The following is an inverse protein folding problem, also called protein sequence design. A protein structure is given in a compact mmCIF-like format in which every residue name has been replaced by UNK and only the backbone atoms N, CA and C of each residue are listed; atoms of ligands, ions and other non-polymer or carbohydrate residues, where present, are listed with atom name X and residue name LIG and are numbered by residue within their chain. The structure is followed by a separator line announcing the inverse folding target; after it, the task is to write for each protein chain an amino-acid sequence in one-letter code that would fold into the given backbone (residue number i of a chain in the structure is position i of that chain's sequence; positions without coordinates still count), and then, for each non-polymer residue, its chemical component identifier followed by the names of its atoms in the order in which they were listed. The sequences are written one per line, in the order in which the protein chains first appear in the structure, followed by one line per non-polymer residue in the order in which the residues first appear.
data_IF_699604657903
#
_entry.id   IF_699604657903
#
_cell.length_a   1.000
_cell.length_b   1.000
_cell.length_c   1.000
_cell.angle_alpha   90.00
_cell.angle_beta   90.00
_cell.angle_gamma   90.00
#
_symmetry.space_group_name_H-M   'P 1'
#
loop_
_entity.id
_entity.type
_entity.pdbx_description
1 polymer ?
#
# COMPACT_ATOMS: atom_id res chain seq x y z
N UNK A 1 -31.05 -5.13 3.88
CA UNK A 1 -29.96 -5.21 4.09
C UNK A 1 -29.08 -5.75 4.82
N UNK A 2 -27.96 -7.23 3.79
CA UNK A 2 -27.54 -8.19 4.80
C UNK A 2 -26.82 -8.03 5.89
N UNK A 3 -26.83 -8.63 6.78
CA UNK A 3 -25.61 -8.29 7.93
C UNK A 3 -23.73 -8.52 6.80
N UNK A 4 -23.82 -9.18 6.24
CA UNK A 4 -22.86 -8.82 5.43
C UNK A 4 -22.39 -7.99 4.59
N UNK A 5 -23.39 -6.87 4.27
CA UNK A 5 -23.41 -5.32 3.47
C UNK A 5 -22.83 -4.71 4.42
N UNK A 6 -23.60 -4.92 5.60
CA UNK A 6 -23.17 -3.90 7.42
C UNK A 6 -21.93 -4.03 7.30
N UNK A 7 -21.40 -5.71 7.48
CA UNK A 7 -19.93 -5.75 7.59
C UNK A 7 -19.01 -4.79 6.57
N UNK A 8 -19.29 -5.29 5.44
CA UNK A 8 -18.88 -4.83 4.41
C UNK A 8 -18.29 -3.55 4.01
N UNK A 9 -19.35 -2.45 4.66
CA UNK A 9 -19.46 -1.25 4.86
C UNK A 9 -18.29 -0.61 5.88
N UNK A 10 -17.90 -1.15 7.05
CA UNK A 10 -17.47 -0.99 8.36
C UNK A 10 -15.75 -1.56 7.43
N UNK A 11 -15.81 -2.82 7.27
CA UNK A 11 -14.43 -3.32 6.38
C UNK A 11 -13.67 -2.47 5.79
N UNK A 12 -13.90 -1.73 4.67
CA UNK A 12 -13.51 -1.44 3.58
C UNK A 12 -13.10 0.39 3.87
N UNK A 13 -13.78 1.08 4.67
CA UNK A 13 -12.79 1.53 5.30
C UNK A 13 -11.33 1.70 6.01
N UNK A 14 -11.94 0.77 6.84
CA UNK A 14 -10.61 -0.35 7.90
C UNK A 14 -9.32 -0.33 6.74
N UNK A 15 -9.42 -1.26 5.69
CA UNK A 15 -8.97 -1.21 4.53
C UNK A 15 -7.84 -0.51 3.70
N UNK A 16 -9.30 0.42 3.45
CA UNK A 16 -8.44 1.36 3.39
C UNK A 16 -7.18 2.61 3.80
N UNK A 17 -7.70 2.99 5.30
CA UNK A 17 -6.39 3.18 5.94
C UNK A 17 -5.53 2.36 5.82
N UNK A 18 -5.88 1.03 6.12
CA UNK A 18 -4.53 0.25 6.45
C UNK A 18 -3.81 0.52 5.18
N UNK A 19 -4.07 0.47 4.19
CA UNK A 19 -3.25 0.71 2.94
C UNK A 19 -2.55 1.94 2.48
N UNK A 20 -2.97 2.66 3.37
CA UNK A 20 -2.45 3.96 2.78
C UNK A 20 -1.39 4.19 4.27
N UNK A 21 -1.56 3.39 5.51
CA UNK A 21 -0.88 3.74 6.26
C UNK A 21 0.49 2.80 6.40
N UNK A 22 0.35 1.86 5.39
CA UNK A 22 1.24 0.59 4.42
C UNK A 22 2.32 2.04 3.75
N UNK A 23 1.39 2.48 3.00
CA UNK A 23 2.20 3.52 1.91
C UNK A 23 3.12 4.62 2.48
N UNK A 24 2.46 5.38 3.69
CA UNK A 24 2.92 6.25 4.50
C UNK A 24 3.82 5.82 5.00
N UNK A 25 4.31 4.82 6.15
CA UNK A 25 5.59 4.03 6.28
C UNK A 25 6.95 3.75 5.41
N UNK A 26 6.03 3.15 4.43
CA UNK A 26 7.29 3.00 3.68
C UNK A 26 7.96 4.36 2.44
N UNK A 27 6.89 5.29 2.33
CA UNK A 27 7.24 6.68 2.38
C UNK A 27 8.13 7.13 3.09
N UNK A 28 8.08 7.15 4.46
CA UNK A 28 8.64 7.75 5.18
C UNK A 28 9.80 7.55 5.23
N UNK A 29 10.03 5.95 5.26
CA UNK A 29 11.24 5.13 5.68
C UNK A 29 11.96 5.47 4.08
N UNK A 30 11.74 5.66 2.95
CA UNK A 30 12.04 6.28 2.31
C UNK A 30 13.13 7.82 2.32
N UNK A 31 12.20 8.43 2.79
CA UNK A 31 12.92 9.94 3.29
C UNK A 31 13.45 10.24 4.62
N UNK A 32 13.61 9.34 5.10
CA UNK A 32 13.89 9.76 6.60
C UNK A 32 15.99 9.75 6.52
N UNK A 33 16.33 8.91 5.48
CA UNK A 33 17.45 8.76 5.23
C UNK A 33 18.03 9.01 3.70
N UNK A 34 17.81 10.15 3.54
CA UNK A 34 17.20 9.93 1.63
C UNK A 34 18.77 9.97 1.17
N UNK A 35 19.91 10.15 2.07
CA UNK A 35 21.27 10.04 1.14
C UNK A 35 22.21 11.16 0.61
N UNK A 36 21.60 11.98 0.34
CA UNK A 36 21.79 13.44 -0.20
C UNK A 36 22.96 14.20 1.19
N UNK A 37 24.25 14.82 0.30
CA UNK A 37 24.86 15.89 1.26
C UNK A 37 24.08 17.33 1.01
N UNK A 38 23.37 17.54 0.17
CA UNK A 38 22.88 18.95 -0.10
C UNK A 38 21.43 18.83 0.58
N UNK A 39 21.63 20.23 1.45
CA UNK A 39 20.22 20.14 2.40
C UNK A 39 18.63 20.61 1.46
N UNK A 40 18.81 21.23 0.13
CA UNK A 40 17.70 21.60 -0.63
C UNK A 40 17.41 20.33 -1.48
N UNK A 41 18.14 19.37 -1.86
CA UNK A 41 17.84 18.12 -2.49
C UNK A 41 16.93 17.07 -1.22
N UNK A 42 17.44 17.22 -0.18
CA UNK A 42 16.57 16.34 0.95
C UNK A 42 15.13 17.38 0.97
N UNK A 43 15.37 18.52 1.55
CA UNK A 43 13.73 19.09 1.23
C UNK A 43 12.82 18.83 0.00
N UNK A 44 13.26 18.89 -0.85
CA UNK A 44 13.08 18.59 -2.05
C UNK A 44 11.72 17.37 -2.71
N UNK A 45 12.88 16.06 -2.06
CA UNK A 45 12.26 14.59 -1.62
C UNK A 45 11.73 14.58 -0.98
N UNK A 46 11.20 15.25 0.22
CA UNK A 46 10.36 15.56 0.91
C UNK A 46 9.27 15.73 0.72
N UNK A 47 9.20 16.80 0.04
CA UNK A 47 8.23 17.40 -0.32
C UNK A 47 7.50 17.39 -1.46
N UNK A 48 8.37 16.67 -2.19
CA UNK A 48 7.40 15.31 -3.44
C UNK A 48 6.65 14.43 -3.20
N UNK A 49 7.19 13.68 -1.71
CA UNK A 49 6.88 12.44 -1.13
C UNK A 49 5.82 12.71 -0.48
N UNK A 50 5.72 14.05 0.06
CA UNK A 50 4.36 14.67 0.98
C UNK A 50 2.92 14.28 -0.03
N UNK A 51 3.45 15.23 -1.21
CA UNK A 51 2.28 15.24 -2.20
C UNK A 51 2.12 14.07 -2.48
N UNK A 52 2.80 13.63 -3.13
CA UNK A 52 2.84 11.82 -3.82
C UNK A 52 1.77 11.19 -3.32
N UNK A 53 1.90 11.16 -1.79
CA UNK A 53 1.56 10.75 -0.70
C UNK A 53 -0.12 10.74 -0.66
N UNK A 54 -0.31 12.38 -0.35
CA UNK A 54 -1.39 12.73 -0.36
C UNK A 54 -2.36 12.50 -1.37
N UNK A 55 -1.37 12.43 -2.62
CA UNK A 55 -2.72 12.57 -3.92
C UNK A 55 -2.69 11.16 -3.64
N UNK A 56 -2.06 9.92 -3.46
CA UNK A 56 -2.16 8.39 -3.73
C UNK A 56 -3.31 8.30 -2.73
N UNK A 57 -3.63 8.88 -1.68
CA UNK A 57 -4.51 8.60 -0.47
C UNK A 57 -5.75 9.48 -0.74
N UNK A 58 -5.98 10.97 -1.70
CA UNK A 58 -6.93 10.84 -1.86
C UNK A 58 -7.71 10.58 -2.88
N UNK A 59 -7.10 9.57 -3.86
CA UNK A 59 -7.17 8.85 -4.96
C UNK A 59 -7.95 7.49 -4.37
N UNK A 60 -7.28 6.88 -3.18
CA UNK A 60 -7.57 5.48 -2.46
C UNK A 60 -9.10 5.38 -2.13
N UNK A 61 -8.99 6.80 -1.29
CA UNK A 61 -10.25 7.00 -0.88
C UNK A 61 -11.62 6.95 -1.54
N UNK A 62 -11.28 8.13 -3.02
CA UNK A 62 -12.06 8.44 -3.75
C UNK A 62 -12.88 6.95 -4.37
N UNK A 63 -11.51 5.66 -5.29
CA UNK A 63 -11.79 4.77 -5.92
C UNK A 63 -12.92 3.83 -5.52
N UNK A 64 -13.70 3.77 -6.06
CA UNK A 64 -15.16 2.41 -5.83
C UNK A 64 -14.48 1.24 -5.10
N UNK A 65 -14.84 0.53 -4.88
CA UNK A 65 -14.62 -0.72 -3.74
C UNK A 65 -13.77 -1.76 -5.26
N UNK A 66 -14.38 -2.29 -6.14
CA UNK A 66 -13.65 -3.56 -6.88
C UNK A 66 -12.49 -2.60 -7.51
N UNK A 67 -12.38 -1.25 -7.59
CA UNK A 67 -11.01 -0.44 -7.93
C UNK A 67 -10.12 -0.38 -6.62
N UNK A 68 -10.70 -0.59 -5.77
CA UNK A 68 -9.58 -0.59 -4.37
C UNK A 68 -9.06 -1.54 -4.61
N UNK A 69 -9.88 -2.60 -4.29
CA UNK A 69 -9.20 -4.02 -4.44
C UNK A 69 -8.18 -4.53 -5.38
N UNK A 70 -7.92 -3.87 -6.74
CA UNK A 70 -6.78 -4.01 -7.51
C UNK A 70 -5.89 -3.34 -7.15
N UNK A 71 -6.28 -1.53 -7.23
CA UNK A 71 -5.00 -0.52 -7.23
C UNK A 71 -4.37 -0.58 -5.66
N UNK A 72 -5.54 -0.59 -5.04
CA UNK A 72 -5.00 -0.23 -2.97
C UNK A 72 -4.04 -1.81 -2.88
N UNK A 73 -4.50 -2.52 -3.06
CA UNK A 73 -3.72 -4.17 -2.65
C UNK A 73 -2.31 -4.23 -3.63
N UNK A 74 -2.83 -3.47 -4.89
CA UNK A 74 -1.38 -3.45 -5.67
C UNK A 74 -0.17 -2.65 -5.47
N UNK A 75 -0.59 -1.29 -4.77
CA UNK A 75 0.55 -0.48 -3.62
C UNK A 75 0.92 -1.35 -2.72
N UNK A 76 0.11 -1.96 -2.17
CA UNK A 76 0.59 -3.00 -0.99
C UNK A 76 1.49 -3.99 -1.41
N UNK A 77 1.41 -4.63 -2.70
CA UNK A 77 2.63 -5.44 -2.82
C UNK A 77 3.51 -5.30 -3.69
N UNK A 78 3.49 -4.06 -4.19
CA UNK A 78 4.78 -3.32 -4.58
C UNK A 78 5.55 -3.00 -3.43
N UNK A 79 4.94 -1.89 -2.28
CA UNK A 79 5.52 -1.87 -1.05
C UNK A 79 5.93 -3.35 -0.41
N UNK A 80 5.44 -4.30 -0.48
CA UNK A 80 6.57 -5.46 0.83
C UNK A 80 7.18 -6.20 -0.50
N UNK A 81 7.02 -6.15 -1.90
CA UNK A 81 7.84 -6.68 -2.23
C UNK A 81 9.45 -5.51 -2.17
N UNK A 82 9.02 -4.18 -2.15
CA UNK A 82 10.26 -3.64 -2.05
C UNK A 82 10.96 -3.78 -0.45
N UNK A 83 10.28 -3.68 0.23
CA UNK A 83 10.68 -4.36 1.59
C UNK A 83 11.27 -5.38 1.82
N UNK A 84 10.94 -6.75 1.61
CA UNK A 84 11.77 -7.80 1.28
C UNK A 84 13.06 -7.19 0.34
N UNK A 85 13.26 -7.00 -0.95
CA UNK A 85 13.99 -6.71 -1.06
C UNK A 85 15.53 -5.98 -0.33
N UNK A 86 15.16 -4.45 0.06
CA UNK A 86 15.66 -3.92 1.21
C UNK A 86 16.40 -4.56 2.31
N UNK A 87 15.54 -5.68 2.74
CA UNK A 87 15.42 -6.73 3.86
C UNK A 87 16.85 -7.48 3.43
N UNK A 88 16.54 -8.01 2.49
CA UNK A 88 17.75 -9.03 1.50
C UNK A 88 19.00 -8.29 0.75
N UNK A 89 18.80 -7.50 0.05
CA UNK A 89 19.99 -6.55 -0.21
C UNK A 89 20.40 -5.56 0.94
N UNK A 90 19.74 -4.94 1.62
CA UNK A 90 20.63 -3.82 2.08
C UNK A 90 20.55 -4.13 4.27
N UNK A 91 20.49 -5.54 4.10
CA UNK A 91 21.07 -6.52 5.66
C UNK A 91 20.07 -5.45 6.50
N UNK A 92 18.95 -4.88 6.34
CA UNK A 92 18.29 -4.05 7.30
C UNK A 92 17.91 -5.03 8.38
N UNK A 93 16.92 -5.61 8.36
CA UNK A 93 16.29 -7.07 8.85
C UNK A 93 15.53 -7.96 8.67
N UNK A 94 16.26 -9.48 8.93
CA UNK A 94 15.62 -10.42 7.99
C UNK A 94 14.59 -10.68 8.69
N UNK A 95 14.16 -10.40 9.59
CA UNK A 95 13.08 -10.62 10.79
C UNK A 95 11.61 -9.73 10.10
N UNK A 96 12.08 -9.11 8.64
CA UNK A 96 11.07 -8.31 8.67
C UNK A 96 10.45 -8.90 7.39
N UNK A 97 11.11 -9.59 7.13
CA UNK A 97 10.91 -11.04 5.76
C UNK A 97 9.21 -11.65 5.67
N UNK A 98 9.53 -12.71 6.59
CA UNK A 98 7.83 -13.26 7.04
C UNK A 98 6.66 -12.64 7.14
N UNK A 99 6.70 -11.08 7.53
CA UNK A 99 5.64 -10.04 7.78
C UNK A 99 5.31 -9.58 6.51
N UNK A 100 6.37 -8.88 5.52
CA UNK A 100 6.14 -8.76 4.08
C UNK A 100 5.62 -9.74 3.55
N UNK A 101 6.15 -10.99 3.66
CA UNK A 101 5.87 -11.97 2.54
C UNK A 101 4.42 -12.08 2.50
N UNK A 102 3.97 -11.93 3.94
CA UNK A 102 2.29 -12.56 4.56
C UNK A 102 1.49 -11.10 3.55
N UNK A 103 2.10 -10.19 3.65
CA UNK A 103 1.48 -8.63 3.17
C UNK A 103 1.17 -9.09 1.59
N UNK A 104 2.56 -9.21 1.22
CA UNK A 104 1.98 -9.41 -0.50
C UNK A 104 1.33 -11.34 -0.43
N UNK A 105 1.53 -12.22 -0.10
CA UNK A 105 0.51 -13.35 0.24
C UNK A 105 -1.24 -12.34 0.34
N UNK A 106 -1.45 -11.68 0.98
CA UNK A 106 -2.52 -11.47 1.39
C UNK A 106 -3.14 -10.38 0.20
N UNK A 107 -2.31 -9.40 -0.55
CA UNK A 107 -2.42 -8.80 -1.38
C UNK A 107 -2.23 -9.20 -2.67
N UNK A 108 -1.93 -10.22 -3.02
CA UNK A 108 -1.91 -11.28 -3.88
C UNK A 108 -3.52 -11.98 -4.20
N UNK A 109 -3.70 -12.22 -2.94
CA UNK A 109 -5.36 -12.73 -2.91
C UNK A 109 -6.23 -11.96 -2.94
N UNK A 110 -6.08 -10.45 -2.49
CA UNK A 110 -7.88 -9.88 -2.77
C UNK A 110 -7.28 -9.10 -4.47
N UNK A 111 -6.24 -9.42 -4.68
CA UNK A 111 -6.12 -8.66 -6.13
C UNK A 111 -7.05 -9.82 -6.83
N UNK A 112 -6.92 -11.35 -7.13
CA UNK A 112 -7.35 -12.26 -7.55
C UNK A 112 -8.60 -12.33 -7.29
N UNK A 113 -9.21 -12.33 -6.62
CA UNK A 113 -10.43 -12.34 -5.79
C UNK A 113 -11.35 -11.19 -6.19
N UNK A 114 -11.12 -10.19 -6.23
CA UNK A 114 -11.36 -9.12 -7.32
C UNK A 114 -11.60 -9.54 -8.54
N UNK A 115 -11.15 -9.98 -9.36
CA UNK A 115 -11.05 -10.36 -10.67
C UNK A 115 -12.27 -11.52 -10.94
N UNK A 116 -12.23 -12.34 -9.84
CA UNK A 116 -13.86 -13.59 -10.21
C UNK A 116 -15.21 -12.89 -9.95
N UNK A 117 -14.98 -11.62 -9.22
CA UNK A 117 -16.77 -11.01 -9.05
C UNK A 117 -17.04 -10.65 -10.57
N UNK A 118 -16.37 -10.12 -11.54
CA UNK A 118 -16.68 -9.39 -12.89
C UNK A 118 -17.00 -10.25 -14.02
N UNK A 119 -16.93 -11.63 -13.66
CA UNK A 119 -17.51 -12.27 -15.24
C UNK A 119 -18.72 -12.93 -14.97
N UNK A 120 -19.74 -12.76 -13.99
CA UNK A 120 -20.96 -12.62 -13.95
C UNK A 120 -22.01 -11.79 -14.47
N UNK A 121 -21.21 -11.15 -15.05
CA UNK A 121 -22.39 -9.65 -15.63
C UNK A 121 -22.33 -9.30 -16.70
N UNK A 122 -21.71 -10.07 -18.14
CA UNK A 122 -22.51 -10.18 -19.19
C UNK A 122 -23.57 -11.07 -19.95
#
# INVERSE_FOLDING_TARGET
MTERDKFLRILYPVLKFGVIFVIGKVLYELVAEPGFEVQFWNGFLHLVTLIVFLALSVVLIAVSRPNFNVLGFFLVMIAAAFNILKAVFLHHSLMEIPENFLLLLVALYFMTSAGKGGHHSH
#
